data_IF_614495993790
#
_entry.id   IF_614495993790
#
_cell.length_a   1.000
_cell.length_b   1.000
_cell.length_c   1.000
_cell.angle_alpha   90.00
_cell.angle_beta   90.00
_cell.angle_gamma   90.00
#
_symmetry.space_group_name_H-M   'P 1'
#
loop_
_entity.id
_entity.type
_entity.pdbx_description
1 polymer ?
#
# COMPACT_ATOMS: atom_id res chain seq x y z
N UNK A 1 -13.26 -0.62 -9.94
CA UNK A 1 -12.80 0.73 -8.81
C UNK A 1 -13.61 0.97 -7.73
N UNK A 2 -12.65 1.37 -6.38
CA UNK A 2 -13.69 0.94 -5.01
C UNK A 2 -14.32 2.18 -4.99
N UNK A 3 -15.69 2.40 -4.56
CA UNK A 3 -16.48 3.79 -4.64
C UNK A 3 -15.38 4.65 -3.95
N UNK A 4 -15.95 5.99 -3.78
CA UNK A 4 -15.21 7.31 -3.38
C UNK A 4 -13.66 7.52 -3.50
N UNK A 5 -12.73 6.52 -4.66
CA UNK A 5 -11.70 6.14 -4.86
C UNK A 5 -11.56 7.08 -6.29
N UNK A 6 -11.05 8.45 -6.54
CA UNK A 6 -10.96 8.43 -8.14
C UNK A 6 -10.27 8.52 -9.09
N UNK A 7 -8.99 8.05 -8.41
CA UNK A 7 -7.66 8.16 -9.00
C UNK A 7 -6.71 6.45 -8.46
N UNK A 8 -6.31 5.96 -9.09
CA UNK A 8 -5.20 5.36 -8.65
C UNK A 8 -3.78 5.52 -10.03
N UNK A 9 -2.93 5.47 -9.40
CA UNK A 9 -1.80 5.81 -10.48
C UNK A 9 -0.32 5.32 -9.84
N UNK A 10 0.29 3.70 -11.11
CA UNK A 10 1.24 3.06 -10.12
C UNK A 10 2.94 4.23 -10.27
N UNK A 11 3.67 4.18 -9.49
CA UNK A 11 4.71 5.17 -9.36
C UNK A 11 5.71 4.84 -8.68
N UNK A 12 6.75 5.49 -8.08
CA UNK A 12 8.02 5.16 -7.88
C UNK A 12 8.09 6.67 -6.58
N UNK A 13 8.28 6.49 -5.59
CA UNK A 13 9.08 7.31 -4.39
C UNK A 13 10.01 6.88 -3.13
N UNK A 14 10.12 8.02 -2.35
CA UNK A 14 11.06 7.34 -1.08
C UNK A 14 12.67 7.47 -1.65
N UNK A 15 13.01 7.40 -3.21
CA UNK A 15 14.39 6.95 -3.13
C UNK A 15 14.73 8.63 -3.63
N UNK A 16 16.37 8.43 -4.14
CA UNK A 16 16.91 10.09 -4.38
C UNK A 16 17.40 10.38 -5.87
N UNK A 17 16.86 9.52 -6.68
CA UNK A 17 17.01 9.45 -8.22
C UNK A 17 15.98 10.47 -8.63
N UNK A 18 15.99 11.53 -9.26
CA UNK A 18 15.21 12.35 -9.74
C UNK A 18 14.64 11.56 -11.38
N UNK A 19 13.25 11.76 -11.45
CA UNK A 19 12.66 10.70 -12.88
C UNK A 19 13.40 9.37 -13.11
N UNK A 20 13.28 8.87 -12.67
CA UNK A 20 13.67 7.72 -12.16
C UNK A 20 12.90 6.45 -13.33
N UNK A 21 13.86 5.59 -14.31
CA UNK A 21 12.64 4.18 -15.18
C UNK A 21 12.93 3.05 -14.69
N UNK A 22 11.93 2.46 -14.65
CA UNK A 22 11.45 1.01 -14.38
C UNK A 22 12.82 0.25 -13.78
N UNK A 23 13.59 0.58 -14.87
CA UNK A 23 14.76 -0.39 -15.05
C UNK A 23 15.78 -0.12 -13.93
N UNK A 24 15.68 1.27 -13.27
CA UNK A 24 16.26 1.71 -12.42
C UNK A 24 15.69 1.49 -11.20
N UNK A 25 14.93 1.35 -10.90
CA UNK A 25 14.21 1.11 -9.60
C UNK A 25 14.08 -0.61 -9.67
N UNK A 26 13.98 -1.06 -10.50
CA UNK A 26 14.63 -2.82 -10.13
C UNK A 26 15.65 -2.94 -10.25
N UNK A 27 16.56 -2.51 -10.37
CA UNK A 27 18.04 -2.36 -9.82
C UNK A 27 18.27 -2.27 -8.24
N UNK A 28 17.02 -1.16 -7.58
CA UNK A 28 17.36 -1.26 -5.96
C UNK A 28 18.13 0.17 -6.00
N UNK A 29 19.19 0.21 -7.09
CA UNK A 29 20.03 1.68 -6.82
C UNK A 29 19.45 2.90 -6.60
N UNK A 30 18.18 3.25 -6.72
CA UNK A 30 17.38 4.44 -6.63
C UNK A 30 17.52 4.62 -5.52
N UNK A 31 16.28 3.68 -4.44
CA UNK A 31 16.11 3.49 -3.02
C UNK A 31 14.90 4.27 -3.53
N UNK A 32 13.94 4.18 -4.34
CA UNK A 32 12.76 4.22 -4.80
C UNK A 32 12.01 2.93 -4.26
N UNK A 33 10.62 3.25 -3.54
CA UNK A 33 9.83 1.87 -3.80
C UNK A 33 8.77 2.17 -5.06
N UNK A 34 8.75 0.97 -5.18
CA UNK A 34 7.47 1.33 -6.41
C UNK A 34 5.89 1.30 -5.56
N UNK A 35 5.11 1.81 -6.05
CA UNK A 35 3.95 2.70 -5.12
C UNK A 35 2.68 2.70 -6.18
N UNK A 36 1.52 2.92 -5.49
CA UNK A 36 0.13 3.34 -5.92
C UNK A 36 0.36 5.12 -5.34
N UNK A 37 -0.33 5.61 -6.39
CA UNK A 37 -0.72 7.06 -5.84
C UNK A 37 -2.29 7.01 -5.80
N UNK A 38 -3.27 7.09 -4.49
CA UNK A 38 -4.16 7.05 -4.58
C UNK A 38 -4.99 8.38 -4.22
N UNK A 39 -6.11 9.06 -5.13
CA UNK A 39 -6.89 10.08 -4.63
C UNK A 39 -7.82 9.44 -4.54
N UNK A 40 -8.61 9.91 -3.32
CA UNK A 40 -10.13 9.42 -3.11
C UNK A 40 -11.04 10.65 -2.47
N UNK A 41 -12.20 10.89 -1.69
CA UNK A 41 -12.65 11.59 -1.50
C UNK A 41 -13.28 10.96 0.07
N UNK A 42 -12.74 11.73 1.49
CA UNK A 42 -12.71 11.06 2.66
C UNK A 42 -14.45 11.02 2.83
N UNK A 43 -15.70 12.04 1.98
CA UNK A 43 -16.92 12.02 2.67
C UNK A 43 -17.58 10.62 1.99
N UNK A 44 -16.79 9.62 0.88
CA UNK A 44 -17.09 8.48 0.84
C UNK A 44 -16.45 7.19 0.95
N UNK A 45 -15.27 7.51 1.40
CA UNK A 45 -14.26 6.37 2.09
C UNK A 45 -13.25 6.80 2.67
N UNK A 46 -13.45 6.14 4.04
CA UNK A 46 -12.54 6.18 4.97
C UNK A 46 -11.10 6.08 4.75
N UNK A 47 -10.15 6.95 5.10
CA UNK A 47 -8.75 6.56 5.55
C UNK A 47 -8.38 4.82 5.60
N UNK A 48 -8.69 4.71 7.14
CA UNK A 48 -9.00 3.40 7.36
C UNK A 48 -9.28 1.97 6.60
N UNK A 49 -10.12 2.41 5.76
CA UNK A 49 -10.84 1.32 4.87
C UNK A 49 -9.72 1.00 3.66
N UNK A 50 -8.88 1.92 3.06
CA UNK A 50 -7.64 2.35 2.53
C UNK A 50 -6.68 1.19 3.09
N UNK A 51 -6.24 1.50 4.63
CA UNK A 51 -5.18 1.00 5.56
C UNK A 51 -5.59 -0.76 5.24
N UNK A 52 -6.99 -0.61 5.80
CA UNK A 52 -7.31 -2.33 5.54
C UNK A 52 -6.77 -3.25 3.97
N UNK A 53 -7.69 -2.10 2.95
CA UNK A 53 -7.31 -2.88 1.50
C UNK A 53 -5.63 -3.22 1.55
N UNK A 54 -5.13 -1.83 2.08
CA UNK A 54 -3.01 -2.14 2.03
C UNK A 54 -2.70 -3.23 2.18
N UNK A 55 -3.09 -3.28 3.61
CA UNK A 55 -2.44 -4.79 4.33
C UNK A 55 -3.08 -5.88 4.29
N UNK A 56 -4.28 -5.96 3.52
CA UNK A 56 -4.77 -7.07 2.83
C UNK A 56 -4.40 -7.75 1.91
N UNK A 57 -3.15 -6.25 0.78
CA UNK A 57 -2.76 -6.68 -0.25
C UNK A 57 -1.32 -7.26 -0.24
N UNK A 58 -0.91 -7.72 0.81
CA UNK A 58 0.57 -8.28 0.65
C UNK A 58 1.09 -8.24 2.16
N UNK A 59 2.28 -8.73 2.07
CA UNK A 59 2.41 -9.16 3.64
C UNK A 59 3.48 -8.08 4.36
N UNK A 60 3.02 -7.59 5.77
CA UNK A 60 3.65 -5.75 5.87
C UNK A 60 4.60 -6.74 6.93
N UNK A 61 5.13 -7.76 6.90
CA UNK A 61 5.86 -8.62 8.46
C UNK A 61 7.31 -8.74 7.49
N UNK A 62 7.25 -8.71 6.79
CA UNK A 62 8.74 -9.13 5.61
C UNK A 62 9.27 -7.61 5.09
N UNK A 63 10.56 -7.34 5.53
CA UNK A 63 11.41 -6.39 5.47
C UNK A 63 11.74 -6.15 3.75
N UNK A 64 11.70 -5.66 3.06
CA UNK A 64 12.20 -4.97 1.78
C UNK A 64 11.80 -6.44 0.61
N UNK A 65 11.19 -7.42 1.00
CA UNK A 65 10.29 -8.32 0.01
C UNK A 65 8.44 -9.15 0.26
N UNK A 66 7.71 -8.93 -1.09
CA UNK A 66 6.77 -9.05 -1.07
C UNK A 66 6.90 -10.76 -1.73
N UNK A 67 6.52 -11.88 -0.65
CA UNK A 67 6.68 -13.28 -2.04
C UNK A 67 8.00 -13.65 -2.11
N UNK A 68 8.40 -14.15 -3.83
CA UNK A 68 8.97 -13.92 -4.31
C UNK A 68 10.15 -13.11 -4.46
N UNK A 69 9.33 -11.77 -4.61
CA UNK A 69 10.04 -10.43 -5.43
C UNK A 69 10.66 -10.39 -4.16
N UNK A 70 12.27 -10.14 -4.48
CA UNK A 70 12.84 -9.57 -2.92
C UNK A 70 13.69 -8.29 -3.52
N UNK A 71 13.80 -7.09 -2.23
CA UNK A 71 14.39 -5.84 -2.48
C UNK A 71 13.59 -4.62 -2.14
N UNK A 72 14.73 -3.72 -1.87
CA UNK A 72 13.86 -3.04 -1.44
C UNK A 72 12.71 -1.98 -2.04
N UNK A 73 13.23 -1.66 -3.26
CA UNK A 73 11.93 -1.37 -3.84
C UNK A 73 10.41 -1.97 -3.77
N UNK A 74 10.40 -3.02 -3.27
CA UNK A 74 9.42 -3.82 -2.84
C UNK A 74 8.71 -3.63 -1.30
N UNK A 75 9.69 -2.89 -0.24
CA UNK A 75 9.53 -2.86 0.85
C UNK A 75 7.72 -1.99 0.79
N UNK A 76 7.25 -2.77 1.93
CA UNK A 76 6.26 -1.92 2.70
C UNK A 76 6.37 -0.51 3.07
N UNK A 77 5.52 0.54 2.16
CA UNK A 77 5.68 1.99 2.66
C UNK A 77 4.13 2.88 2.39
N UNK A 78 3.91 2.88 3.38
CA UNK A 78 3.05 4.30 3.57
C UNK A 78 3.38 5.75 3.53
N UNK A 79 3.45 6.29 2.22
CA UNK A 79 4.02 8.11 2.18
C UNK A 79 2.68 8.83 2.32
N UNK A 80 2.91 9.57 3.71
CA UNK A 80 1.49 10.31 3.93
C UNK A 80 1.75 12.05 3.24
N UNK A 81 0.47 12.27 2.96
CA UNK A 81 0.61 13.65 2.87
C UNK A 81 -0.08 14.64 3.66
N UNK A 82 -0.13 14.44 4.75
CA UNK A 82 -1.19 15.08 6.49
C UNK A 82 -0.54 14.83 7.20
N UNK A 83 -0.62 15.00 8.32
CA UNK A 83 -0.05 14.40 9.78
C UNK A 83 -1.24 13.87 10.67
N UNK A 84 -2.70 13.98 10.21
CA UNK A 84 -3.71 13.35 9.82
C UNK A 84 -3.34 11.90 9.89
N UNK A 85 -2.91 11.40 8.50
CA UNK A 85 -3.14 10.29 7.72
C UNK A 85 -1.72 9.49 8.45
N UNK A 86 -0.53 10.15 8.69
CA UNK A 86 0.14 10.01 9.40
C UNK A 86 -0.14 9.05 10.89
N UNK A 87 -0.97 9.75 11.35
CA UNK A 87 -1.20 9.35 12.66
C UNK A 87 -2.33 8.17 12.79
N UNK A 88 -2.99 7.82 11.99
CA UNK A 88 -4.23 7.36 11.62
C UNK A 88 -3.78 6.18 10.79
N UNK A 89 -2.34 5.94 10.07
CA UNK A 89 -1.57 4.92 10.02
C UNK A 89 -1.10 4.32 11.01
N UNK A 90 0.23 5.41 12.12
CA UNK A 90 0.46 4.81 12.98
C UNK A 90 -0.64 3.82 14.12
N UNK A 91 -1.83 4.44 14.25
CA UNK A 91 -2.75 3.60 15.43
C UNK A 91 -2.78 2.81 14.47
N UNK A 92 -3.39 2.62 13.52
CA UNK A 92 -3.60 0.81 12.55
C UNK A 92 -2.76 -0.07 12.35
N UNK A 93 -1.46 0.48 12.36
CA UNK A 93 -0.48 -0.25 12.61
C UNK A 93 -0.22 -0.78 14.11
N UNK A 94 -0.62 -0.08 14.97
CA UNK A 94 -0.77 -0.63 16.13
C UNK A 94 -1.83 -1.09 16.30
N UNK A 95 -3.00 -1.28 15.98
CA UNK A 95 -4.09 -2.18 16.46
C UNK A 95 -3.86 -3.41 15.76
N UNK A 96 -2.77 -3.71 14.69
CA UNK A 96 -2.62 -4.71 14.10
C UNK A 96 -2.02 -5.83 14.64
N UNK A 97 -0.74 -4.90 15.36
CA UNK A 97 0.24 -5.67 15.89
C UNK A 97 -0.61 -6.30 17.43
N UNK A 98 -1.60 -5.05 18.10
CA UNK A 98 -2.44 -5.86 19.32
C UNK A 98 -3.33 -7.27 19.16
N UNK A 99 -4.03 -6.86 18.23
CA UNK A 99 -5.03 -8.10 17.63
C UNK A 99 -3.72 -9.41 17.10
N UNK A 100 -2.50 -9.27 16.67
CA UNK A 100 -2.02 -9.94 16.50
C UNK A 100 -0.88 -10.98 17.64
N UNK A 101 -1.38 -11.40 18.62
CA UNK A 101 -0.21 -11.88 19.96
C UNK A 101 0.72 -12.93 19.36
N UNK A 102 0.54 -13.50 18.30
CA UNK A 102 1.65 -14.51 17.85
C UNK A 102 2.46 -14.75 16.82
N UNK A 103 1.85 -13.42 15.99
CA UNK A 103 2.11 -12.86 14.68
C UNK A 103 3.10 -12.18 14.15
N UNK A 104 4.64 -12.13 13.48
CA UNK A 104 5.67 -10.80 13.47
C UNK A 104 5.05 -9.59 13.28
N UNK A 105 5.80 -8.56 14.02
CA UNK A 105 5.34 -7.33 14.02
C UNK A 105 5.37 -6.58 12.26
N UNK A 106 4.34 -6.02 12.06
CA UNK A 106 4.29 -4.88 11.12
C UNK A 106 5.76 -4.02 10.60
N UNK A 107 5.88 -4.27 9.92
CA UNK A 107 7.54 -3.74 9.35
C UNK A 107 7.28 -2.49 8.14
N UNK A 108 5.94 -2.14 8.25
CA UNK A 108 5.69 -1.49 7.04
C UNK A 108 6.34 0.18 7.51
N UNK A 109 7.27 1.16 6.56
CA UNK A 109 7.22 2.25 7.14
C UNK A 109 6.32 3.59 6.62
N UNK A 110 6.35 4.49 7.67
CA UNK A 110 5.44 5.17 7.40
C UNK A 110 6.73 6.86 7.36
N UNK A 111 6.25 7.29 5.96
CA UNK A 111 6.91 8.12 5.81
C UNK A 111 6.35 9.83 5.31
N UNK A 112 6.72 10.71 5.33
CA UNK A 112 6.06 11.61 4.25
C UNK A 112 6.61 11.57 2.99
N UNK A 113 5.39 12.43 2.05
CA UNK A 113 5.97 12.13 0.81
C UNK A 113 6.57 13.20 0.08
N UNK A 114 7.16 13.19 0.15
CA UNK A 114 8.30 14.33 -0.92
C UNK A 114 8.14 14.54 -2.43
N UNK A 115 8.24 13.16 -2.96
CA UNK A 115 8.16 13.45 -4.34
C UNK A 115 7.70 11.88 -4.81
N UNK A 116 6.86 12.37 -5.57
CA UNK A 116 6.09 11.38 -6.82
C UNK A 116 6.25 11.19 -8.10
N UNK A 117 6.95 10.66 -8.53
CA UNK A 117 7.03 10.17 -10.15
C UNK A 117 6.29 8.71 -11.09
N UNK A 118 5.41 9.59 -11.67
CA UNK A 118 4.27 8.53 -12.14
C UNK A 118 5.02 7.39 -12.94
N UNK A 119 5.04 6.29 -12.82
CA UNK A 119 5.06 4.80 -13.78
C UNK A 119 5.01 5.63 -15.28
N UNK A 120 5.59 4.46 -16.22
CA UNK A 120 5.22 4.45 -17.41
C UNK A 120 4.37 3.94 -17.97
N UNK A 121 3.47 4.16 -18.84
CA UNK A 121 2.14 3.68 -19.25
C UNK A 121 2.31 2.69 -19.22
N UNK A 122 2.80 1.95 -19.76
CA UNK A 122 2.87 -0.23 -19.79
C UNK A 122 2.44 -0.59 -18.30
N UNK A 123 2.20 0.05 -17.31
CA UNK A 123 2.01 -0.06 -15.85
C UNK A 123 0.74 -0.23 -15.86
N UNK A 124 -0.08 1.50 -16.61
CA UNK A 124 -1.98 1.52 -16.83
C UNK A 124 -2.23 0.57 -17.18
N UNK A 125 -1.52 -0.22 -18.70
CA UNK A 125 -2.09 -0.83 -19.36
C UNK A 125 -2.11 -2.47 -19.09
N UNK A 126 -1.26 -2.86 -18.00
CA UNK A 126 -1.01 -4.10 -17.42
C UNK A 126 -2.41 -3.92 -16.53
N UNK A 127 -2.72 -2.74 -15.74
CA UNK A 127 -3.78 -3.13 -14.77
C UNK A 127 -4.91 -3.37 -16.00
N UNK A 128 -4.97 -2.35 -16.87
CA UNK A 128 -6.19 -2.51 -17.64
C UNK A 128 -6.59 -3.51 -18.68
N UNK A 129 -5.09 -4.63 -18.82
CA UNK A 129 -5.61 -5.62 -19.86
C UNK A 129 -5.58 -6.92 -19.00
N UNK A 130 -5.11 -6.59 -17.57
CA UNK A 130 -5.27 -7.98 -16.95
C UNK A 130 -6.58 -7.63 -15.88
N UNK A 131 -7.53 -7.00 -16.09
CA UNK A 131 -8.76 -6.65 -14.96
C UNK A 131 -9.08 -8.28 -14.84
N UNK A 132 -9.20 -9.56 -15.66
CA UNK A 132 -9.47 -10.78 -15.72
C UNK A 132 -8.51 -12.04 -14.86
N UNK A 133 -7.73 -11.13 -14.47
CA UNK A 133 -6.56 -11.79 -13.31
C UNK A 133 -6.62 -11.43 -12.44
N UNK A 134 -7.64 -12.49 -11.20
CA UNK A 134 -7.44 -12.43 -10.37
C UNK A 134 -6.52 -12.66 -8.92
N UNK A 135 -5.39 -11.10 -9.40
CA UNK A 135 -4.81 -10.92 -8.26
C UNK A 135 -5.17 -10.29 -7.53
N UNK A 136 -6.36 -9.73 -7.44
CA UNK A 136 -7.42 -9.76 -6.25
C UNK A 136 -7.79 -10.62 -5.56
N UNK A 137 -6.87 -11.77 -5.38
CA UNK A 137 -7.52 -12.52 -4.58
C UNK A 137 -6.51 -12.29 -2.93
N UNK A 138 -7.39 -11.33 -2.66
CA UNK A 138 -6.94 -10.62 -1.42
C UNK A 138 -6.18 -12.08 -0.46
N UNK A 139 -5.08 -12.23 -0.62
CA UNK A 139 -4.78 -12.53 0.99
C UNK A 139 -4.94 -12.31 1.70
N UNK A 140 -6.15 -12.68 2.75
CA UNK A 140 -6.77 -12.11 3.54
C UNK A 140 -5.96 -12.51 4.77
N UNK A 141 -4.55 -11.96 5.19
CA UNK A 141 -4.16 -11.81 5.93
C UNK A 141 -4.59 -12.70 7.24
N UNK A 142 -4.80 -13.60 8.36
CA UNK A 142 -5.77 -13.94 9.48
C UNK A 142 -5.35 -12.97 10.60
N UNK A 143 -4.48 -12.05 10.43
CA UNK A 143 -4.59 -10.77 11.07
C UNK A 143 -5.48 -9.94 10.94
N UNK A 144 -5.87 -9.46 9.63
CA UNK A 144 -6.74 -8.73 8.91
C UNK A 144 -8.28 -9.45 9.26
N UNK A 145 -8.08 -10.73 9.88
CA UNK A 145 -9.55 -11.37 9.69
C UNK A 145 -10.50 -10.33 11.23
N UNK A 146 -9.47 -10.52 12.23
CA UNK A 146 -10.25 -9.87 13.16
C UNK A 146 -10.32 -8.40 13.14
N UNK A 147 -9.86 -7.85 12.28
CA UNK A 147 -9.99 -6.20 12.35
C UNK A 147 -11.28 -6.24 11.20
N UNK A 148 -11.06 -6.86 10.16
CA UNK A 148 -12.21 -6.98 9.03
C UNK A 148 -13.62 -7.15 10.07
N UNK A 149 -13.21 -7.93 10.70
CA UNK A 149 -14.77 -8.37 12.14
C UNK A 149 -14.86 -6.94 12.50
N UNK A 150 -14.03 -6.26 13.05
CA UNK A 150 -14.48 -5.36 14.17
C UNK A 150 -14.62 -4.02 13.50
N UNK A 151 -14.63 -3.75 11.74
CA UNK A 151 -14.41 -2.71 11.00
C UNK A 151 -15.54 -3.17 10.02
N UNK A 152 -16.39 -4.57 9.91
CA UNK A 152 -17.42 -4.98 8.86
C UNK A 152 -18.50 -4.27 8.85
N UNK A 153 -18.86 -3.38 10.00
CA UNK A 153 -19.98 -2.50 10.45
C UNK A 153 -19.55 -1.05 10.11
N UNK A 154 -18.71 -0.71 9.20
CA UNK A 154 -17.84 0.41 8.76
C UNK A 154 -18.11 0.41 7.13
N UNK A 155 -17.80 -0.94 7.01
CA UNK A 155 -17.80 -1.59 5.25
C UNK A 155 -18.64 -1.40 4.53
N UNK A 156 -20.58 -1.65 5.49
CA UNK A 156 -21.41 -1.98 5.42
C UNK A 156 -22.42 -0.42 5.00
N UNK A 157 -21.94 0.63 5.00
CA UNK A 157 -22.82 1.65 5.39
C UNK A 157 -22.58 2.81 3.89
#
# INVERSE_FOLDING_TARGET
>A
MLKGVSSVLPGYAGGTKPNPTYEEVCSGATGHAEVVRIEYDPAQVQYWTLLTIFFASHDPTTPNQQGADVGTQYRSVIFYTTDTQKSEAEKFIQSLNDSSKMGAPVVTEIKPLDKFWEAENYHRDYYAKNKNKPYCQVVINPKLEKVQKEFADLLNG
#
